data_IF_762565264491
#
_entry.id   IF_762565264491
#
_cell.length_a   1.000
_cell.length_b   1.000
_cell.length_c   1.000
_cell.angle_alpha   90.00
_cell.angle_beta   90.00
_cell.angle_gamma   90.00
#
_symmetry.space_group_name_H-M   'P 1'
#
loop_
_entity.id
_entity.type
_entity.pdbx_description
1 polymer ?
#
# COMPACT_ATOMS: atom_id res chain seq x y z
N UNK A 1 -3.12 37.52 -16.30
CA UNK A 1 -2.36 38.67 -16.43
C UNK A 1 -2.81 40.05 -16.76
N UNK A 2 -3.03 40.88 -16.12
CA UNK A 2 -3.65 42.32 -15.77
C UNK A 2 -2.73 43.21 -15.56
N UNK A 3 -2.84 44.45 -17.29
CA UNK A 3 -2.70 45.26 -17.22
C UNK A 3 -2.16 46.47 -16.14
N UNK A 4 -1.20 47.04 -16.09
CA UNK A 4 -0.93 47.75 -14.69
C UNK A 4 -0.63 49.16 -15.13
N UNK A 5 -0.30 49.20 -16.76
CA UNK A 5 0.00 50.53 -17.22
C UNK A 5 1.09 50.37 -18.37
N UNK A 6 1.28 51.63 -19.06
CA UNK A 6 1.71 51.69 -19.97
C UNK A 6 3.67 52.89 -19.84
N UNK A 7 4.55 52.84 -20.43
CA UNK A 7 5.52 53.78 -20.15
C UNK A 7 6.52 53.86 -21.51
N UNK A 8 6.45 54.99 -22.24
CA UNK A 8 7.34 55.47 -23.10
C UNK A 8 8.45 55.17 -23.74
N UNK A 9 9.44 54.27 -22.44
CA UNK A 9 11.01 53.97 -22.81
C UNK A 9 10.88 52.23 -22.07
N UNK A 10 11.73 51.52 -23.04
CA UNK A 10 12.31 49.99 -22.73
C UNK A 10 12.35 49.91 -21.33
N UNK A 11 13.83 50.69 -20.75
CA UNK A 11 14.18 51.12 -19.94
C UNK A 11 13.85 51.11 -18.93
N UNK A 12 12.78 51.90 -18.87
CA UNK A 12 11.79 52.63 -17.76
C UNK A 12 10.69 51.53 -17.51
N UNK A 13 10.40 50.80 -18.45
CA UNK A 13 9.21 49.70 -18.26
C UNK A 13 10.41 48.08 -17.87
N UNK A 14 11.14 48.09 -17.81
CA UNK A 14 12.03 46.94 -17.62
C UNK A 14 12.50 47.16 -16.48
N UNK A 15 12.83 48.25 -16.01
CA UNK A 15 13.29 48.84 -14.20
C UNK A 15 12.26 48.49 -13.69
N UNK A 16 10.91 48.92 -13.92
CA UNK A 16 9.80 49.20 -13.02
C UNK A 16 9.28 48.02 -13.26
N UNK A 17 9.09 46.98 -13.84
CA UNK A 17 9.16 45.07 -13.61
C UNK A 17 9.99 44.32 -12.92
N UNK A 18 10.81 45.00 -13.03
CA UNK A 18 11.76 44.30 -11.92
C UNK A 18 11.86 44.93 -10.28
N UNK A 19 11.53 45.79 -10.18
CA UNK A 19 11.02 46.85 -9.09
C UNK A 19 10.20 45.99 -8.13
N UNK A 20 8.69 45.51 -9.56
CA UNK A 20 7.81 44.98 -8.94
C UNK A 20 8.10 43.46 -8.45
N UNK A 21 9.19 42.97 -9.21
CA UNK A 21 9.66 41.22 -8.77
C UNK A 21 10.46 41.25 -6.88
N UNK A 22 10.71 42.64 -7.09
CA UNK A 22 11.79 43.03 -5.81
C UNK A 22 10.46 42.96 -4.56
N UNK A 23 9.49 43.59 -4.84
CA UNK A 23 8.36 43.77 -4.20
C UNK A 23 7.49 42.51 -3.99
N UNK A 24 7.72 41.45 -4.62
CA UNK A 24 7.13 39.71 -4.49
C UNK A 24 6.21 39.73 -5.84
N UNK A 25 6.00 41.30 -6.52
CA UNK A 25 5.11 40.97 -7.66
C UNK A 25 5.57 40.32 -9.00
N UNK A 26 4.96 39.14 -9.15
CA UNK A 26 5.33 38.77 -10.74
C UNK A 26 5.21 39.57 -11.82
N UNK A 27 5.93 40.30 -12.51
CA UNK A 27 5.70 41.47 -13.87
C UNK A 27 6.45 40.94 -15.03
N UNK A 28 6.09 41.08 -15.90
CA UNK A 28 6.89 41.60 -17.52
C UNK A 28 6.58 43.03 -17.81
N UNK A 29 7.36 42.94 -18.48
CA UNK A 29 7.29 44.27 -19.36
C UNK A 29 7.45 43.59 -20.80
N UNK A 30 6.30 44.15 -21.79
CA UNK A 30 6.16 44.11 -23.26
C UNK A 30 6.42 45.52 -23.99
N UNK A 31 6.94 45.19 -25.11
CA UNK A 31 6.50 46.49 -26.48
C UNK A 31 5.20 46.11 -27.38
N UNK A 32 4.32 47.37 -27.23
CA UNK A 32 3.55 47.28 -27.89
C UNK A 32 2.80 48.69 -28.57
N UNK A 33 2.76 48.85 -30.03
CA UNK A 33 2.34 49.97 -30.58
C UNK A 33 3.43 51.22 -30.65
N UNK A 34 4.65 51.14 -30.49
CA UNK A 34 5.66 52.24 -29.69
C UNK A 34 5.73 52.47 -28.68
N UNK A 35 4.57 51.76 -27.52
CA UNK A 35 4.86 52.26 -25.98
C UNK A 35 5.42 50.63 -25.00
N UNK A 36 5.70 50.53 -24.18
CA UNK A 36 6.13 49.53 -23.19
C UNK A 36 4.81 49.72 -21.78
N UNK A 37 4.02 48.08 -22.54
CA UNK A 37 3.35 47.67 -21.88
C UNK A 37 3.44 46.92 -20.05
N UNK A 38 3.19 47.21 -19.07
CA UNK A 38 3.35 46.43 -17.89
C UNK A 38 2.79 45.60 -17.19
N UNK A 39 2.93 44.33 -17.20
CA UNK A 39 1.83 43.27 -16.90
C UNK A 39 2.24 42.79 -15.94
N UNK A 40 1.31 41.88 -14.67
CA UNK A 40 1.15 41.68 -13.64
C UNK A 40 0.62 40.68 -13.52
N UNK A 41 0.98 39.15 -12.72
CA UNK A 41 0.39 38.10 -12.68
C UNK A 41 -1.05 38.14 -11.99
N UNK A 42 -0.86 38.55 -10.43
CA UNK A 42 -1.20 38.38 -9.18
C UNK A 42 -2.48 39.23 -9.26
N UNK A 43 -3.63 39.03 -9.46
CA UNK A 43 -5.04 40.20 -9.84
C UNK A 43 -4.80 40.72 -8.83
N UNK A 44 -4.47 40.87 -7.44
CA UNK A 44 -4.55 41.38 -5.96
C UNK A 44 -3.64 42.51 -5.72
N UNK A 45 -2.62 41.85 -6.92
CA UNK A 45 -1.40 43.14 -6.48
C UNK A 45 -1.54 44.42 -7.65
N UNK A 46 -2.55 44.03 -8.45
CA UNK A 46 -2.74 45.08 -9.82
C UNK A 46 -3.13 46.67 -9.27
N UNK A 47 -4.01 47.25 -8.14
CA UNK A 47 -3.75 48.16 -7.28
C UNK A 47 -2.81 48.79 -6.85
N UNK A 48 -1.71 48.13 -6.33
CA UNK A 48 -0.68 48.23 -5.58
C UNK A 48 0.32 48.28 -6.81
N UNK A 49 0.28 47.81 -7.75
CA UNK A 49 1.64 48.02 -8.84
C UNK A 49 1.03 49.56 -9.53
N UNK A 50 0.07 49.35 -9.68
CA UNK A 50 -0.71 51.11 -10.52
C UNK A 50 -0.24 52.33 -9.39
N UNK A 51 -1.08 52.05 -7.90
CA UNK A 51 -0.42 52.86 -7.47
C UNK A 51 1.49 53.13 -7.57
N UNK A 52 1.99 51.92 -7.27
CA UNK A 52 3.64 52.21 -7.35
C UNK A 52 3.96 53.08 -8.72
N UNK A 53 3.23 52.59 -9.93
CA UNK A 53 3.72 53.04 -11.33
C UNK A 53 3.16 54.56 -11.24
N UNK A 54 2.73 55.22 -10.74
CA UNK A 54 2.20 56.49 -10.80
C UNK A 54 3.09 57.30 -9.69
N UNK A 55 3.87 56.61 -8.88
CA UNK A 55 5.21 57.06 -7.93
C UNK A 55 5.81 56.89 -9.17
N UNK A 56 6.11 56.22 -9.50
CA UNK A 56 7.91 55.56 -10.38
C UNK A 56 7.74 56.64 -11.48
N UNK A 57 6.81 57.33 -11.94
CA UNK A 57 6.24 58.27 -13.18
C UNK A 57 6.83 59.67 -12.71
N UNK A 58 6.55 60.14 -11.15
CA UNK A 58 6.25 61.18 -10.34
C UNK A 58 8.08 61.42 -9.87
N UNK A 59 8.72 60.27 -9.78
CA UNK A 59 10.12 60.35 -9.19
C UNK A 59 11.08 59.48 -9.91
N UNK A 60 10.89 58.77 -11.05
CA UNK A 60 11.60 57.92 -12.17
C UNK A 60 13.09 57.30 -11.73
N UNK A 61 13.51 58.69 -10.77
CA UNK A 61 15.00 58.23 -10.41
C UNK A 61 15.27 58.31 -9.28
N UNK A 62 14.85 57.73 -8.77
CA UNK A 62 14.61 57.88 -7.34
C UNK A 62 15.28 56.59 -6.53
N UNK A 63 16.04 56.32 -5.20
CA UNK A 63 17.22 55.54 -5.24
C UNK A 63 16.52 53.79 -4.67
N UNK A 64 14.91 53.77 -4.73
CA UNK A 64 14.66 53.08 -4.69
C UNK A 64 14.17 52.15 -5.80
N UNK A 65 14.78 52.68 -6.73
CA UNK A 65 14.62 52.04 -8.32
C UNK A 65 15.56 51.82 -8.90
N UNK A 66 17.26 52.04 -8.42
CA UNK A 66 18.75 52.06 -8.68
C UNK A 66 18.55 50.15 -8.33
N UNK A 67 19.56 49.58 -9.25
CA UNK A 67 19.73 48.32 -8.97
C UNK A 67 18.89 47.46 -8.98
N UNK A 68 17.89 47.47 -9.22
CA UNK A 68 16.19 46.88 -8.65
C UNK A 68 16.36 45.53 -10.03
N UNK A 69 17.20 45.60 -11.00
CA UNK A 69 17.02 44.56 -12.11
C UNK A 69 18.19 43.21 -11.41
N UNK A 70 19.29 44.28 -11.14
CA UNK A 70 20.14 43.21 -9.94
C UNK A 70 19.16 42.09 -9.19
N UNK A 71 18.66 42.54 -7.98
CA UNK A 71 17.80 42.09 -6.91
C UNK A 71 17.23 41.65 -7.69
N UNK A 72 15.86 41.59 -8.50
CA UNK A 72 14.57 40.67 -9.20
C UNK A 72 15.87 39.42 -10.25
N UNK A 73 16.50 39.59 -10.73
CA UNK A 73 17.40 38.20 -10.66
C UNK A 73 17.53 37.41 -9.91
N UNK A 74 18.19 38.11 -8.68
CA UNK A 74 18.74 37.29 -7.23
C UNK A 74 17.76 36.48 -7.07
N UNK A 75 16.33 37.42 -6.73
CA UNK A 75 15.05 36.59 -6.51
C UNK A 75 14.78 35.25 -7.26
N UNK A 76 14.27 35.39 -8.51
CA UNK A 76 14.06 35.05 -9.23
C UNK A 76 14.80 33.57 -9.42
N UNK A 77 16.02 33.91 -8.89
CA UNK A 77 17.18 32.53 -8.86
C UNK A 77 16.76 31.99 -7.59
N UNK A 78 16.60 32.81 -6.59
CA UNK A 78 16.46 31.80 -5.16
C UNK A 78 15.05 31.09 -5.78
N UNK A 79 14.29 32.05 -6.08
CA UNK A 79 12.81 31.35 -6.14
C UNK A 79 12.75 29.74 -7.23
N UNK A 80 13.77 30.04 -8.02
CA UNK A 80 13.89 28.71 -9.20
C UNK A 80 14.23 27.19 -7.97
N UNK A 81 15.69 27.93 -7.56
CA UNK A 81 16.40 26.92 -6.35
C UNK A 81 15.48 26.29 -5.70
N UNK A 82 14.57 27.13 -4.50
CA UNK A 82 13.66 26.41 -3.89
C UNK A 82 12.64 25.58 -4.60
N UNK A 83 11.64 26.34 -5.79
CA UNK A 83 10.98 24.98 -6.23
C UNK A 83 11.92 23.87 -6.53
N UNK A 84 13.34 23.55 -7.37
CA UNK A 84 13.92 22.70 -7.69
C UNK A 84 13.98 21.49 -6.48
N UNK A 85 14.65 22.72 -4.76
CA UNK A 85 14.97 21.56 -4.01
C UNK A 85 13.24 21.10 -3.53
N UNK A 86 12.20 21.96 -3.66
CA UNK A 86 11.06 21.36 -3.35
C UNK A 86 10.60 20.63 -4.04
N UNK A 87 10.72 20.12 -5.36
CA UNK A 87 10.60 18.96 -6.27
C UNK A 87 11.22 18.13 -5.90
N UNK A 88 12.40 18.02 -5.17
CA UNK A 88 12.93 17.23 -4.75
C UNK A 88 12.60 16.19 -3.81
N UNK A 89 11.89 17.16 -2.67
CA UNK A 89 10.78 16.04 -1.49
C UNK A 89 9.42 15.44 -2.14
N UNK A 90 9.40 16.13 -3.34
CA UNK A 90 8.18 15.50 -3.90
C UNK A 90 8.29 14.03 -3.78
N UNK A 91 7.66 13.17 -2.94
CA UNK A 91 7.75 11.59 -3.15
C UNK A 91 6.16 11.40 -4.16
N UNK A 92 6.51 11.20 -4.86
CA UNK A 92 4.92 10.82 -6.49
C UNK A 92 4.71 9.90 -5.15
N UNK A 93 3.59 9.76 -5.39
CA UNK A 93 2.78 8.34 -4.82
C UNK A 93 3.31 7.23 -6.00
N UNK A 94 3.58 6.24 -5.75
CA UNK A 94 3.73 5.41 -7.00
C UNK A 94 2.52 5.05 -7.73
N UNK A 95 2.23 5.59 -9.16
CA UNK A 95 1.36 5.51 -9.92
C UNK A 95 1.45 3.73 -10.65
N UNK A 96 2.00 3.23 -10.14
CA UNK A 96 2.87 1.95 -10.81
C UNK A 96 1.19 1.04 -10.32
N UNK A 97 0.54 1.34 -11.13
CA UNK A 97 -0.71 0.06 -11.44
C UNK A 97 -0.30 -0.44 -12.44
N UNK A 98 1.06 -0.33 -13.13
CA UNK A 98 1.58 -0.89 -14.70
C UNK A 98 1.87 -2.35 -14.43
N UNK A 99 1.43 -3.19 -14.28
CA UNK A 99 1.26 -4.58 -14.48
C UNK A 99 2.82 -4.46 -15.30
N UNK A 100 3.62 -5.57 -14.99
CA UNK A 100 4.40 -5.67 -15.61
C UNK A 100 6.52 -6.12 -14.69
N UNK A 101 6.36 -5.47 -13.78
CA UNK A 101 7.66 -6.21 -12.79
C UNK A 101 7.12 -8.02 -12.41
N UNK A 102 8.06 -8.79 -12.81
CA UNK A 102 7.68 -10.17 -12.14
C UNK A 102 7.97 -9.68 -10.88
N UNK A 103 7.08 -10.16 -9.72
CA UNK A 103 7.07 -9.97 -8.44
C UNK A 103 7.72 -11.27 -7.91
N UNK A 104 8.85 -11.05 -7.42
CA UNK A 104 9.65 -11.90 -7.12
C UNK A 104 9.02 -12.42 -5.42
N UNK A 105 8.21 -13.30 -5.79
CA UNK A 105 7.15 -13.79 -4.21
C UNK A 105 7.70 -15.17 -4.67
N UNK A 106 8.80 -16.02 -4.44
CA UNK A 106 8.66 -17.74 -4.05
C UNK A 106 8.39 -18.06 -3.39
N UNK A 107 8.16 -17.48 -1.95
CA UNK A 107 7.28 -18.39 -1.52
C UNK A 107 5.87 -18.28 -0.85
N UNK A 108 5.34 -16.98 -1.22
CA UNK A 108 4.24 -16.71 -1.97
C UNK A 108 3.74 -18.09 -3.07
N UNK A 109 4.47 -18.38 -3.95
CA UNK A 109 3.95 -19.43 -5.51
C UNK A 109 4.26 -20.71 -4.01
N UNK A 110 5.12 -20.66 -3.27
CA UNK A 110 5.49 -22.70 -2.95
C UNK A 110 3.97 -22.85 -2.01
N UNK A 111 3.51 -22.06 -0.94
CA UNK A 111 2.80 -21.92 -0.48
C UNK A 111 1.52 -21.87 -1.26
N UNK A 112 1.16 -21.41 -2.10
CA UNK A 112 -0.13 -21.55 -3.13
C UNK A 112 -0.17 -22.99 -3.84
N UNK A 113 1.36 -23.15 -3.85
CA UNK A 113 1.63 -24.31 -4.94
C UNK A 113 1.61 -25.98 -3.98
N UNK A 114 1.82 -25.71 -3.00
CA UNK A 114 1.70 -26.97 -1.67
C UNK A 114 0.14 -26.77 -1.57
N UNK A 115 -0.53 -25.53 -0.76
CA UNK A 115 -2.05 -25.70 -1.17
C UNK A 115 -3.08 -26.93 -2.18
N UNK A 116 -2.76 -26.16 -3.46
CA UNK A 116 -3.25 -26.64 -4.20
C UNK A 116 -2.85 -28.19 -4.62
N UNK A 117 -1.93 -28.41 -4.31
CA UNK A 117 -1.29 -29.89 -4.07
C UNK A 117 -1.81 -30.69 -3.08
N UNK A 118 -2.05 -30.47 -1.74
CA UNK A 118 -2.40 -31.07 -0.86
C UNK A 118 -3.86 -30.93 -0.55
N UNK A 119 -4.44 -29.97 -1.09
CA UNK A 119 -5.89 -30.15 -1.31
C UNK A 119 -6.47 -31.02 -2.51
N UNK A 120 -5.57 -31.09 -4.11
CA UNK A 120 -5.90 -32.39 -4.79
C UNK A 120 -5.90 -33.97 -3.89
N UNK A 121 -4.78 -34.16 -3.56
CA UNK A 121 -3.78 -35.36 -2.79
C UNK A 121 -5.32 -35.83 -2.02
N UNK A 122 -5.76 -34.65 -1.04
CA UNK A 122 -6.90 -34.93 -0.05
C UNK A 122 -8.27 -34.85 -0.58
N UNK A 123 -8.72 -34.81 -1.82
CA UNK A 123 -10.06 -34.62 -2.53
C UNK A 123 -10.10 -35.77 -3.23
N UNK A 124 -11.25 -35.88 -3.74
CA UNK A 124 -11.83 -36.89 -4.47
C UNK A 124 -11.60 -36.54 -6.44
N UNK A 125 -11.02 -35.45 -6.31
CA UNK A 125 -10.64 -35.55 -7.52
C UNK A 125 -9.45 -36.36 -8.49
N UNK A 126 -8.52 -37.03 -7.56
CA UNK A 126 -7.66 -37.63 -7.67
C UNK A 126 -8.33 -39.48 -8.51
N UNK A 127 -9.41 -40.09 -8.40
CA UNK A 127 -9.83 -40.92 -8.46
C UNK A 127 -9.76 -41.66 -7.73
N UNK A 128 -10.85 -43.03 -7.13
CA UNK A 128 -11.47 -43.92 -6.55
C UNK A 128 -10.33 -44.75 -5.67
N UNK A 129 -8.85 -44.80 -5.76
CA UNK A 129 -7.97 -44.99 -4.41
C UNK A 129 -8.28 -44.28 -3.23
N UNK A 130 -8.92 -45.24 -2.43
CA UNK A 130 -9.70 -44.50 -0.87
C UNK A 130 -8.30 -44.27 0.27
N UNK A 131 -7.75 -45.31 -0.59
CA UNK A 131 -6.30 -45.28 0.59
C UNK A 131 -5.28 -44.26 0.73
N UNK A 132 -5.45 -43.56 -0.33
CA UNK A 132 -3.83 -42.70 -0.73
C UNK A 132 -4.53 -41.31 -0.39
N UNK A 133 -5.90 -40.89 -0.29
CA UNK A 133 -6.60 -39.83 -0.04
C UNK A 133 -7.15 -39.96 1.73
N UNK A 134 -7.23 -40.89 1.96
CA UNK A 134 -7.23 -41.53 3.47
C UNK A 134 -6.20 -40.74 4.25
N UNK A 135 -4.98 -41.48 3.76
CA UNK A 135 -3.91 -41.57 4.66
C UNK A 135 -3.31 -40.21 4.33
N UNK A 136 -3.35 -39.35 3.05
CA UNK A 136 -2.84 -38.06 3.35
C UNK A 136 -3.63 -36.75 4.03
N UNK A 137 -5.30 -36.90 4.09
CA UNK A 137 -6.01 -36.47 4.59
C UNK A 137 -5.58 -36.87 6.31
N UNK A 138 -5.68 -38.09 6.61
CA UNK A 138 -5.43 -38.08 7.83
C UNK A 138 -3.92 -37.59 8.82
N UNK A 139 -2.67 -37.49 7.80
CA UNK A 139 -1.36 -36.98 7.83
C UNK A 139 -1.38 -35.50 8.20
N UNK A 140 -2.27 -35.06 7.51
CA UNK A 140 -2.09 -33.51 7.37
C UNK A 140 -2.72 -32.79 8.14
N UNK A 141 -4.08 -33.25 8.47
CA UNK A 141 -5.06 -32.91 9.76
C UNK A 141 -4.31 -32.59 11.07
N UNK A 142 -5.21 -31.87 11.82
CA UNK A 142 -4.37 -31.05 13.11
C UNK A 142 -4.64 -32.36 13.94
N UNK A 143 -5.26 -33.00 14.18
CA UNK A 143 -5.32 -34.80 14.70
C UNK A 143 -5.94 -35.92 13.97
N UNK A 144 -5.37 -36.97 14.67
CA UNK A 144 -5.90 -38.27 13.98
C UNK A 144 -7.43 -38.58 14.83
N UNK A 145 -8.14 -38.94 13.86
CA UNK A 145 -9.42 -38.49 14.20
C UNK A 145 -9.93 -39.87 14.72
N UNK A 146 -9.40 -41.27 15.21
CA UNK A 146 -9.89 -42.32 15.72
C UNK A 146 -9.37 -42.03 17.35
N UNK A 147 -7.90 -41.56 17.16
CA UNK A 147 -7.61 -40.94 18.26
C UNK A 147 -7.82 -40.25 19.50
N UNK A 148 -8.54 -38.75 18.58
CA UNK A 148 -9.12 -38.27 18.88
C UNK A 148 -10.44 -38.41 19.73
N UNK A 149 -11.27 -39.11 18.77
CA UNK A 149 -12.65 -39.82 19.81
C UNK A 149 -12.01 -40.67 20.86
N UNK A 150 -11.21 -41.61 21.33
CA UNK A 150 -10.69 -42.22 22.20
C UNK A 150 -10.29 -41.23 23.60
N UNK A 151 -9.43 -40.49 23.32
CA UNK A 151 -8.54 -39.65 23.95
C UNK A 151 -9.44 -37.95 24.68
N UNK A 152 -10.52 -37.71 23.51
CA UNK A 152 -11.53 -36.45 23.77
C UNK A 152 -9.96 -34.88 23.72
N UNK A 153 -8.73 -35.69 23.81
CA UNK A 153 -7.40 -34.40 23.49
C UNK A 153 -7.11 -34.10 21.88
N UNK A 154 -7.66 -33.02 21.90
CA UNK A 154 -6.81 -32.67 20.83
C UNK A 154 -5.44 -32.32 20.09
N UNK A 155 -5.00 -32.77 20.77
CA UNK A 155 -2.98 -32.47 21.21
C UNK A 155 -2.55 -33.66 21.67
N UNK A 156 -3.22 -35.18 21.25
CA UNK A 156 -2.91 -35.93 21.54
C UNK A 156 -1.67 -36.79 20.68
N UNK A 157 -1.85 -36.37 19.27
CA UNK A 157 -0.56 -36.88 18.25
C UNK A 157 0.26 -35.78 18.50
N UNK A 158 0.19 -34.28 18.78
CA UNK A 158 1.49 -33.43 18.90
C UNK A 158 1.99 -33.76 19.87
N UNK A 159 1.37 -34.66 21.09
CA UNK A 159 2.19 -34.66 22.14
C UNK A 159 3.16 -36.02 22.14
N UNK A 160 2.69 -36.75 21.21
CA UNK A 160 3.50 -38.11 20.70
C UNK A 160 4.55 -37.49 19.72
N UNK A 161 4.53 -36.40 19.40
CA UNK A 161 5.81 -35.80 18.80
C UNK A 161 5.76 -35.67 17.24
N UNK A 162 4.05 -36.01 17.00
CA UNK A 162 3.75 -35.17 15.55
C UNK A 162 3.66 -33.73 15.27
N UNK A 163 4.57 -33.28 15.15
CA UNK A 163 4.70 -31.74 15.38
C UNK A 163 4.55 -30.60 13.88
N UNK A 164 4.36 -31.45 13.22
CA UNK A 164 3.82 -31.12 11.50
C UNK A 164 2.55 -30.99 11.52
N UNK A 165 1.53 -31.49 12.48
CA UNK A 165 0.23 -31.06 12.63
C UNK A 165 -0.09 -29.44 12.88
N UNK A 166 0.83 -28.89 13.42
CA UNK A 166 0.69 -27.24 14.40
C UNK A 166 0.21 -27.05 12.51
N UNK A 167 0.77 -26.83 11.65
CA UNK A 167 1.38 -26.25 10.27
C UNK A 167 -0.04 -26.66 9.26
N UNK A 168 0.45 -28.14 8.87
CA UNK A 168 -0.12 -28.87 7.55
C UNK A 168 -1.49 -28.79 7.59
N UNK A 169 -2.70 -28.26 8.69
CA UNK A 169 -3.83 -28.30 8.87
C UNK A 169 -4.11 -27.20 7.86
N UNK A 170 -3.27 -26.03 7.22
CA UNK A 170 -3.17 -24.88 6.56
C UNK A 170 -2.79 -25.40 5.18
N UNK A 171 -2.66 -26.14 4.50
CA UNK A 171 -2.73 -26.70 3.32
C UNK A 171 -3.86 -27.20 2.85
N UNK A 172 -4.67 -27.95 3.56
CA UNK A 172 -5.53 -28.49 3.05
C UNK A 172 -6.71 -27.79 3.26
N UNK A 173 -7.62 -28.30 1.88
CA UNK A 173 -8.86 -27.22 2.19
C UNK A 173 -9.93 -28.12 1.69
N UNK A 174 -11.14 -27.82 2.05
CA UNK A 174 -12.27 -28.30 1.90
C UNK A 174 -12.56 -28.81 0.72
N UNK A 175 -12.72 -30.10 0.19
CA UNK A 175 -12.95 -30.56 -0.79
C UNK A 175 -13.80 -29.73 -2.10
N UNK A 176 -13.26 -29.42 -3.66
CA UNK A 176 -13.56 -28.91 -4.14
C UNK A 176 -14.64 -29.24 -5.03
N UNK A 177 -14.79 -30.55 -4.91
CA UNK A 177 -16.14 -31.23 -6.03
C UNK A 177 -17.08 -31.11 -4.77
N UNK A 178 -17.16 -31.26 -3.90
CA UNK A 178 -18.14 -30.61 -2.70
C UNK A 178 -19.30 -29.69 -3.40
N UNK A 179 -20.18 -29.83 -3.61
CA UNK A 179 -20.90 -28.70 -4.38
C UNK A 179 -21.18 -27.24 -3.56
N UNK A 180 -20.68 -26.04 -3.65
CA UNK A 180 -20.80 -24.81 -3.04
C UNK A 180 -19.90 -24.32 -2.63
N UNK A 181 -19.06 -24.70 -1.47
CA UNK A 181 -18.56 -24.10 -0.55
C UNK A 181 -16.86 -24.42 -0.78
N UNK A 182 -16.46 -25.54 -1.38
CA UNK A 182 -15.17 -26.26 -1.28
C UNK A 182 -14.47 -25.02 -2.65
N UNK A 183 -14.89 -25.06 -3.77
CA UNK A 183 -14.16 -24.84 -4.72
C UNK A 183 -13.73 -22.96 -4.25
N UNK A 184 -14.50 -22.34 -3.59
CA UNK A 184 -14.82 -20.80 -3.49
C UNK A 184 -13.52 -20.26 -1.94
N UNK A 185 -13.83 -21.83 -1.17
CA UNK A 185 -13.00 -21.33 -0.56
C UNK A 185 -11.41 -21.59 -0.96
N UNK A 186 -11.18 -22.33 -1.72
CA UNK A 186 -9.89 -22.85 -1.99
C UNK A 186 -8.91 -21.49 -2.47
N UNK A 187 -10.40 -20.76 -4.19
CA UNK A 187 -10.20 -19.47 -4.42
C UNK A 187 -9.54 -18.15 -3.85
N UNK A 188 -10.67 -18.13 -2.59
CA UNK A 188 -10.31 -17.11 -2.08
C UNK A 188 -8.95 -16.78 -0.66
N UNK A 189 -8.91 -18.41 -0.18
CA UNK A 189 -7.83 -18.06 0.26
C UNK A 189 -6.18 -18.10 -0.67
N UNK A 190 -6.11 -18.57 -1.88
CA UNK A 190 -5.53 -18.55 -2.60
C UNK A 190 -4.98 -17.43 -3.13
N UNK A 191 -6.48 -15.94 -3.55
CA UNK A 191 -6.51 -14.98 -4.06
C UNK A 191 -5.48 -14.29 -2.72
N UNK A 192 -6.31 -14.19 -1.92
CA UNK A 192 -5.70 -13.43 -0.47
C UNK A 192 -4.19 -13.75 -0.40
N UNK A 193 -3.61 -14.89 -0.27
CA UNK A 193 -2.20 -15.20 0.19
C UNK A 193 -1.43 -14.52 -1.06
N UNK A 194 -1.96 -14.29 -2.55
CA UNK A 194 -1.12 -14.11 -3.35
C UNK A 194 -1.14 -12.42 -3.15
N UNK A 195 -1.98 -12.15 -2.76
CA UNK A 195 -1.99 -10.73 -2.71
C UNK A 195 -1.10 -9.61 -1.48
N UNK A 196 -1.67 -10.19 -0.25
CA UNK A 196 -0.97 -10.32 0.78
C UNK A 196 0.40 -10.69 0.97
N UNK A 197 0.42 -11.78 0.87
CA UNK A 197 1.74 -12.70 0.65
C UNK A 197 2.89 -11.94 -0.25
N UNK A 198 2.29 -11.56 -1.28
CA UNK A 198 3.28 -11.12 -2.53
C UNK A 198 3.55 -9.63 -1.94
N UNK A 199 2.48 -8.90 -1.42
CA UNK A 199 2.83 -7.50 -0.79
C UNK A 199 3.92 -7.62 0.31
N UNK A 200 4.15 -8.62 0.99
CA UNK A 200 4.91 -8.37 1.95
C UNK A 200 6.38 -9.15 1.32
N UNK A 201 5.87 -10.15 1.00
CA UNK A 201 7.43 -10.57 0.38
C UNK A 201 8.22 -10.01 -0.58
N UNK A 202 7.74 -9.21 -1.47
CA UNK A 202 8.25 -8.43 -2.74
C UNK A 202 8.96 -6.77 -1.72
N UNK A 203 8.43 -6.20 -0.96
CA UNK A 203 8.67 -5.32 0.19
C UNK A 203 9.77 -5.70 1.55
N UNK A 204 9.43 -6.75 2.16
CA UNK A 204 10.11 -7.06 3.37
C UNK A 204 10.92 -8.90 3.25
N UNK A 205 10.80 -9.39 1.80
CA UNK A 205 11.43 -10.41 1.79
C UNK A 205 10.85 -11.83 2.41
N UNK A 206 11.14 -12.79 1.77
CA UNK A 206 10.76 -14.04 1.73
C UNK A 206 10.85 -14.29 3.65
N UNK A 207 11.43 -14.12 4.25
CA UNK A 207 11.69 -14.62 5.36
C UNK A 207 10.80 -13.96 6.82
N UNK A 208 10.56 -13.21 6.76
CA UNK A 208 9.83 -12.25 7.19
C UNK A 208 7.96 -12.69 6.81
N UNK A 209 7.73 -13.05 5.49
CA UNK A 209 6.67 -13.87 4.98
C UNK A 209 6.46 -15.01 5.72
N UNK A 210 7.48 -16.26 5.63
CA UNK A 210 7.70 -17.15 6.46
C UNK A 210 7.40 -17.11 7.93
N UNK A 211 7.75 -16.17 8.43
CA UNK A 211 7.75 -16.03 9.94
C UNK A 211 6.35 -15.46 10.33
N UNK A 212 5.79 -14.54 9.75
CA UNK A 212 4.22 -14.57 10.05
C UNK A 212 3.42 -15.27 9.75
N UNK A 213 4.04 -16.57 8.56
CA UNK A 213 2.69 -17.44 7.83
C UNK A 213 2.76 -18.58 8.89
N UNK A 214 3.85 -18.86 9.07
CA UNK A 214 4.10 -20.09 10.47
C UNK A 214 3.29 -19.61 11.75
N UNK A 215 3.71 -18.76 12.11
CA UNK A 215 3.18 -18.00 13.72
C UNK A 215 1.63 -17.76 13.60
N UNK A 216 0.77 -17.37 12.25
CA UNK A 216 -0.08 -17.15 12.12
C UNK A 216 -0.92 -18.33 12.14
N UNK A 217 0.23 -19.81 11.40
CA UNK A 217 -0.71 -21.03 10.69
C UNK A 217 -0.40 -21.54 12.16
N UNK A 218 0.21 -21.56 12.87
CA UNK A 218 0.71 -22.20 14.23
C UNK A 218 -0.53 -21.60 15.24
N UNK A 219 -0.92 -20.85 15.46
CA UNK A 219 -1.56 -19.61 16.03
C UNK A 219 -3.02 -19.94 15.95
N UNK A 220 -3.87 -19.62 14.89
CA UNK A 220 -5.00 -20.20 14.25
C UNK A 220 -5.29 -21.53 14.57
N UNK A 221 -4.88 -23.01 14.27
CA UNK A 221 -5.02 -24.14 14.11
C UNK A 221 -5.28 -24.70 15.38
N UNK A 222 -4.06 -24.19 16.39
CA UNK A 222 -4.20 -24.23 18.24
C UNK A 222 -5.30 -23.66 18.59
N UNK A 223 -4.95 -22.88 18.64
CA UNK A 223 -7.06 -22.04 18.62
C UNK A 223 -8.05 -22.81 18.14
N UNK A 224 -8.10 -23.13 17.04
CA UNK A 224 -9.41 -23.62 16.42
C UNK A 224 -9.43 -24.81 17.02
N UNK A 225 -7.91 -25.60 17.30
CA UNK A 225 -8.71 -27.34 17.78
C UNK A 225 -8.45 -26.56 19.51
N UNK A 226 -8.70 -26.09 19.97
CA UNK A 226 -8.48 -25.83 21.57
C UNK A 226 -9.14 -24.55 22.25
N UNK A 227 -10.12 -24.05 21.23
CA UNK A 227 -11.60 -23.05 21.56
C UNK A 227 -12.30 -23.99 22.74
N UNK A 228 -12.22 -23.06 23.66
CA UNK A 228 -13.02 -23.74 24.95
C UNK A 228 -14.39 -23.48 24.55
N UNK A 229 -15.47 -24.39 25.25
CA UNK A 229 -16.37 -24.73 25.39
C UNK A 229 -17.76 -23.76 26.08
N UNK A 230 -16.81 -22.71 26.62
CA UNK A 230 -17.20 -22.24 28.22
C UNK A 230 -16.32 -21.00 28.59
N UNK A 231 -16.48 -19.75 28.79
CA UNK A 231 -15.77 -18.70 29.07
C UNK A 231 -16.76 -18.44 30.59
N UNK A 232 -15.94 -19.12 31.78
CA UNK A 232 -16.53 -18.77 33.12
C UNK A 232 -17.79 -20.01 33.22
N UNK A 233 -19.08 -19.27 33.19
CA UNK A 233 -20.29 -19.61 33.60
C UNK A 233 -20.84 -19.39 32.27
N UNK A 234 -20.45 -19.08 31.05
CA UNK A 234 -20.91 -18.85 29.76
C UNK A 234 -20.87 -19.55 29.03
N UNK A 235 -21.91 -20.75 28.52
CA UNK A 235 -21.28 -21.71 27.72
C UNK A 235 -21.85 -21.03 25.88
N UNK A 236 -20.59 -21.27 25.25
CA UNK A 236 -20.65 -20.73 24.16
C UNK A 236 -21.19 -21.49 22.93
N UNK A 237 -21.77 -20.96 21.73
CA UNK A 237 -22.51 -21.49 20.53
C UNK A 237 -21.21 -22.56 20.19
N UNK A 238 -22.17 -23.90 19.78
CA UNK A 238 -21.34 -24.86 18.90
C UNK A 238 -20.35 -24.24 17.49
N UNK A 239 -21.12 -23.36 17.07
CA UNK A 239 -20.37 -22.36 16.28
C UNK A 239 -19.22 -21.80 16.67
N UNK A 240 -18.91 -21.85 17.83
CA UNK A 240 -17.76 -20.50 18.42
C UNK A 240 -16.78 -22.17 19.09
N UNK A 241 -17.26 -23.20 19.38
CA UNK A 241 -16.58 -24.12 20.18
C UNK A 241 -15.41 -24.44 19.37
N UNK A 242 -14.24 -25.22 19.68
CA UNK A 242 -13.04 -25.39 19.15
C UNK A 242 -13.78 -26.38 18.37
N UNK A 243 -12.84 -26.96 17.35
CA UNK A 243 -13.48 -28.00 15.96
C UNK A 243 -11.82 -28.50 15.93
N UNK A 244 -11.76 -29.93 15.68
CA UNK A 244 -10.69 -30.95 15.12
C UNK A 244 -10.51 -30.73 13.72
N UNK A 245 -11.41 -30.92 13.33
CA UNK A 245 -11.99 -31.03 11.60
C UNK A 245 -11.77 -29.77 11.06
N UNK A 246 -10.83 -29.43 10.77
CA UNK A 246 -10.69 -28.04 9.95
C UNK A 246 -9.00 -28.35 8.77
N UNK A 247 -9.58 -26.90 7.93
CA UNK A 247 -8.68 -26.68 7.45
C UNK A 247 -8.55 -25.61 6.38
N UNK A 248 -6.79 -25.23 6.06
CA UNK A 248 -7.01 -23.73 4.88
C UNK A 248 -6.40 -22.87 5.60
N UNK A 249 -5.80 -22.01 4.46
CA UNK A 249 -4.49 -21.02 4.74
C UNK A 249 -5.56 -19.81 5.58
N UNK A 250 -6.71 -19.56 5.78
CA UNK A 250 -8.00 -18.72 6.16
C UNK A 250 -7.21 -17.79 7.78
N UNK A 251 -6.40 -18.37 8.51
CA UNK A 251 -5.46 -17.60 9.32
C UNK A 251 -4.98 -16.85 9.45
N UNK A 252 -3.82 -17.74 8.65
CA UNK A 252 -2.81 -16.99 7.55
C UNK A 252 -3.08 -16.23 7.33
N UNK A 253 -4.10 -15.98 5.94
CA UNK A 253 -4.63 -14.82 5.30
C UNK A 253 -5.11 -13.64 6.21
N UNK A 254 -5.72 -13.76 7.22
CA UNK A 254 -6.12 -12.97 8.08
C UNK A 254 -4.84 -12.54 8.65
N UNK A 255 -3.86 -13.27 9.44
CA UNK A 255 -2.47 -12.91 9.96
C UNK A 255 -2.03 -11.84 8.99
N UNK A 256 -1.62 -12.09 7.60
CA UNK A 256 -1.08 -11.37 6.55
C UNK A 256 -2.02 -9.97 6.35
N UNK A 257 -3.08 -10.09 5.93
CA UNK A 257 -3.82 -8.78 6.46
C UNK A 257 -3.56 -8.17 7.66
N UNK A 258 -3.93 -8.22 8.51
CA UNK A 258 -3.76 -7.83 9.99
C UNK A 258 -2.40 -7.24 9.76
N UNK A 259 -0.96 -7.81 9.58
CA UNK A 259 0.17 -7.61 9.29
C UNK A 259 0.21 -5.97 8.40
N UNK A 260 -0.31 -6.38 7.25
CA UNK A 260 -0.29 -5.00 5.83
C UNK A 260 -0.83 -4.06 6.10
N UNK A 261 -2.07 -4.16 7.59
CA UNK A 261 -3.01 -3.39 7.64
C UNK A 261 -2.29 -2.02 8.99
N UNK A 262 -1.46 -2.60 9.62
CA UNK A 262 -0.71 -1.82 10.46
C UNK A 262 0.54 -1.50 9.77
#
# INVERSE_FOLDING_TARGET
MRLVGQLPNENDAQRFAAFLITEGITAHAEAEDGHWSVWVREEDATDRAKQELEAFRNQPRDARYQNVERLAQERLLQEHRQREAARKNIIEPSTDWKAGAPRRIPLTRTLVAMSIIATILASTLMGRDSTLRETVAEQLSFVNYPDYLETQDPLVNIKQGEVWRLVTPAFVHADPVARGFGVFHILFNMYWLVHFGGMIEDRRGSGLLAMVALLTAIGSNVAQATFPEAIGSIQLPASLHGAVLFGGMSGVVYGLFGFVWI
#
